data_IF_659776055820
#
_entry.id   IF_659776055820
#
_cell.length_a   1.000
_cell.length_b   1.000
_cell.length_c   1.000
_cell.angle_alpha   90.00
_cell.angle_beta   90.00
_cell.angle_gamma   90.00
#
_symmetry.space_group_name_H-M   'P 1'
#
loop_
_entity.id
_entity.type
_entity.pdbx_description
1 polymer ?
#
# COMPACT_ATOMS: atom_id res chain seq x y z
N UNK A 1 5.81 -24.01 -5.82
CA UNK A 1 5.11 -23.01 -5.74
C UNK A 1 4.69 -23.15 -4.15
N UNK A 2 5.10 -21.68 -3.30
CA UNK A 2 4.89 -21.96 -1.91
C UNK A 2 3.44 -22.06 -1.71
N UNK A 3 3.27 -22.83 -0.39
CA UNK A 3 2.40 -23.45 0.48
C UNK A 3 2.31 -22.33 0.78
N UNK A 4 1.32 -21.76 1.06
CA UNK A 4 0.44 -20.75 1.86
C UNK A 4 -0.64 -21.46 2.65
N UNK A 5 0.02 -21.46 3.88
CA UNK A 5 -0.79 -21.68 4.99
C UNK A 5 -2.10 -22.29 4.97
N UNK A 6 -2.41 -23.19 5.85
CA UNK A 6 -3.50 -24.16 5.43
C UNK A 6 -4.26 -23.21 6.14
N UNK A 7 -5.56 -22.33 5.33
CA UNK A 7 -6.31 -21.58 5.59
C UNK A 7 -7.53 -22.99 5.23
N UNK A 8 -8.51 -22.34 6.02
CA UNK A 8 -9.66 -23.37 6.58
C UNK A 8 -10.71 -22.61 5.00
N UNK A 9 -10.58 -24.04 3.98
CA UNK A 9 -11.91 -23.40 3.30
C UNK A 9 -13.04 -23.47 3.11
N UNK A 10 -13.20 -22.66 2.69
CA UNK A 10 -15.67 -22.81 2.91
C UNK A 10 -15.33 -22.40 1.21
N UNK A 11 -16.85 -23.93 1.31
CA UNK A 11 -17.20 -23.47 0.07
C UNK A 11 -18.47 -23.20 0.42
N UNK A 12 -18.52 -22.08 -0.54
CA UNK A 12 -20.08 -21.74 -1.23
C UNK A 12 -20.69 -21.63 -2.59
N UNK A 13 -22.07 -21.22 -2.70
CA UNK A 13 -22.62 -21.91 -3.59
C UNK A 13 -22.89 -20.59 -4.38
N UNK A 14 -22.19 -19.55 -5.79
CA UNK A 14 -22.58 -18.53 -6.52
C UNK A 14 -22.54 -19.13 -7.88
N UNK A 15 -23.95 -18.21 -8.27
CA UNK A 15 -24.38 -18.31 -10.02
C UNK A 15 -23.26 -17.93 -10.45
N UNK A 16 -23.23 -18.26 -11.62
CA UNK A 16 -22.89 -17.21 -13.13
C UNK A 16 -23.65 -17.35 -13.92
N UNK A 17 -23.48 -16.19 -14.83
CA UNK A 17 -24.10 -15.84 -16.14
C UNK A 17 -23.44 -16.85 -16.90
N UNK A 18 -24.43 -17.68 -17.61
CA UNK A 18 -23.48 -18.64 -18.67
C UNK A 18 -22.52 -18.39 -19.87
N UNK A 19 -22.66 -17.38 -20.51
CA UNK A 19 -21.93 -16.69 -21.44
C UNK A 19 -20.58 -15.99 -20.66
N UNK A 20 -20.70 -15.59 -19.38
CA UNK A 20 -19.37 -15.38 -18.31
C UNK A 20 -18.56 -16.79 -18.07
N UNK A 21 -19.33 -17.65 -17.50
CA UNK A 21 -18.55 -19.26 -17.86
C UNK A 21 -18.20 -19.42 -18.70
N UNK A 22 -18.84 -19.67 -19.85
CA UNK A 22 -18.03 -20.05 -21.15
C UNK A 22 -16.90 -19.15 -21.52
N UNK A 23 -16.61 -18.11 -21.38
CA UNK A 23 -15.76 -17.38 -21.64
C UNK A 23 -14.47 -17.26 -20.83
N UNK A 24 -14.56 -17.96 -19.15
CA UNK A 24 -14.38 -18.68 -18.35
C UNK A 24 -13.49 -19.81 -18.71
N UNK A 25 -14.48 -20.64 -19.34
CA UNK A 25 -13.93 -22.29 -20.23
C UNK A 25 -12.82 -21.99 -20.52
N UNK A 26 -13.21 -21.39 -22.31
CA UNK A 26 -12.70 -21.30 -23.20
C UNK A 26 -10.96 -20.59 -22.84
N UNK A 27 -10.87 -19.36 -22.04
CA UNK A 27 -9.22 -18.98 -21.75
C UNK A 27 -8.87 -19.63 -20.53
N UNK A 28 -9.45 -20.30 -19.51
CA UNK A 28 -8.70 -20.47 -18.37
C UNK A 28 -9.16 -21.89 -18.11
N UNK A 29 -7.68 -22.87 -17.76
CA UNK A 29 -7.85 -24.30 -17.98
C UNK A 29 -8.51 -24.90 -16.82
N UNK A 30 -9.24 -25.87 -16.93
CA UNK A 30 -9.91 -26.54 -16.19
C UNK A 30 -9.43 -26.53 -14.44
N UNK A 31 -7.95 -26.55 -14.51
CA UNK A 31 -7.08 -26.96 -12.98
C UNK A 31 -7.01 -25.55 -12.42
N UNK A 32 -7.11 -24.52 -13.36
CA UNK A 32 -6.69 -23.22 -12.58
C UNK A 32 -7.51 -22.55 -12.37
N UNK A 33 -9.10 -22.55 -12.89
CA UNK A 33 -10.12 -21.77 -12.62
C UNK A 33 -10.76 -21.16 -11.34
N UNK A 34 -10.62 -21.92 -10.50
CA UNK A 34 -10.88 -21.88 -9.15
C UNK A 34 -9.52 -20.83 -8.66
N UNK A 35 -8.13 -20.85 -9.09
CA UNK A 35 -7.46 -20.20 -8.56
C UNK A 35 -7.47 -18.57 -9.07
N UNK A 36 -7.78 -18.53 -10.72
CA UNK A 36 -7.90 -17.47 -11.19
C UNK A 36 -9.06 -17.17 -10.48
N UNK A 37 -10.76 -17.33 -10.53
CA UNK A 37 -11.55 -16.78 -9.51
C UNK A 37 -11.32 -16.45 -7.90
N UNK A 38 -10.21 -17.13 -7.18
CA UNK A 38 -10.12 -16.17 -6.02
C UNK A 38 -8.98 -15.34 -6.20
N UNK A 39 -8.15 -15.21 -7.07
CA UNK A 39 -7.49 -13.57 -7.58
C UNK A 39 -7.99 -12.70 -7.96
N UNK A 40 -9.09 -12.81 -8.77
CA UNK A 40 -9.61 -12.17 -9.65
C UNK A 40 -10.46 -11.63 -7.91
N UNK A 41 -11.29 -12.12 -7.02
CA UNK A 41 -12.03 -11.82 -5.96
C UNK A 41 -10.91 -11.38 -4.98
N UNK A 42 -9.92 -11.52 -4.98
CA UNK A 42 -9.06 -10.59 -3.54
C UNK A 42 -8.80 -9.56 -4.65
N UNK A 43 -8.31 -9.07 -5.71
CA UNK A 43 -8.07 -7.84 -6.81
C UNK A 43 -8.79 -6.96 -6.10
N UNK A 44 -10.23 -7.62 -6.51
CA UNK A 44 -11.69 -6.65 -6.64
C UNK A 44 -12.13 -5.99 -5.02
N UNK A 45 -11.57 -6.78 -4.20
CA UNK A 45 -11.77 -7.14 -2.58
C UNK A 45 -10.50 -5.65 -2.67
N UNK A 46 -9.38 -5.77 -2.93
CA UNK A 46 -8.38 -4.75 -2.41
C UNK A 46 -8.71 -3.14 -3.03
N UNK A 47 -9.47 -3.33 -4.55
CA UNK A 47 -10.03 -1.94 -4.57
C UNK A 47 -11.46 -1.46 -4.43
N UNK A 48 -11.92 -2.38 -3.49
CA UNK A 48 -13.05 -2.01 -3.07
C UNK A 48 -12.62 -1.31 -1.74
N UNK A 49 -12.01 -2.28 -0.73
CA UNK A 49 -11.19 -1.25 0.79
C UNK A 49 -10.76 -0.03 0.00
N UNK A 50 -10.04 -0.10 -0.80
CA UNK A 50 -8.98 1.34 -0.99
C UNK A 50 -10.58 2.14 -1.21
N UNK A 51 -11.39 2.02 -2.16
CA UNK A 51 -12.36 3.31 -2.34
C UNK A 51 -13.27 3.24 -1.20
N UNK A 52 -13.19 2.30 -0.41
CA UNK A 52 -13.66 2.99 1.23
C UNK A 52 -12.96 4.17 1.84
N UNK A 53 -11.85 3.30 1.82
CA UNK A 53 -10.65 4.37 2.98
C UNK A 53 -10.79 5.75 1.80
N UNK A 54 -10.80 5.93 0.58
CA UNK A 54 -10.89 7.15 0.06
C UNK A 54 -12.34 7.85 0.50
N UNK A 55 -13.31 7.10 0.25
CA UNK A 55 -14.62 8.06 0.98
C UNK A 55 -14.69 8.15 2.39
N UNK A 56 -14.07 7.86 3.13
CA UNK A 56 -13.93 8.10 4.62
C UNK A 56 -12.78 9.12 4.68
N UNK A 57 -11.90 9.08 4.34
CA UNK A 57 -10.66 10.25 3.90
C UNK A 57 -11.09 11.74 3.50
N UNK A 58 -12.42 11.20 2.80
CA UNK A 58 -13.09 12.67 2.21
C UNK A 58 -13.80 13.11 3.40
N UNK A 59 -14.67 12.48 4.19
CA UNK A 59 -15.55 12.75 5.25
C UNK A 59 -14.93 13.37 6.31
N UNK A 60 -13.51 12.99 6.77
CA UNK A 60 -12.44 13.16 7.96
C UNK A 60 -11.12 13.03 7.04
N UNK A 61 -10.50 13.93 6.90
CA UNK A 61 -9.26 14.15 6.12
C UNK A 61 -8.22 13.53 7.22
N UNK A 62 -7.38 12.79 6.99
CA UNK A 62 -6.26 12.45 7.36
C UNK A 62 -5.34 13.17 7.63
N UNK A 63 -5.19 14.21 7.42
CA UNK A 63 -4.41 15.26 6.98
C UNK A 63 -5.19 16.70 6.71
N UNK A 64 -4.89 17.61 7.55
CA UNK A 64 -5.35 18.97 7.91
C UNK A 64 -4.21 19.97 7.56
N UNK A 65 -4.22 21.22 6.97
CA UNK A 65 -3.39 22.25 7.12
C UNK A 65 -3.27 22.88 8.85
N UNK A 66 -4.62 22.60 9.37
CA UNK A 66 -4.50 23.25 11.02
C UNK A 66 -3.71 22.25 11.91
N UNK A 67 -3.80 20.94 11.53
CA UNK A 67 -2.99 20.06 12.25
C UNK A 67 -1.16 20.12 12.02
N UNK A 68 -1.04 20.85 11.24
CA UNK A 68 0.22 20.97 10.17
C UNK A 68 0.61 22.15 10.14
N UNK A 69 0.69 22.95 10.72
CA UNK A 69 1.01 24.69 10.13
C UNK A 69 2.51 24.56 10.20
N UNK A 70 3.48 23.96 10.25
CA UNK A 70 5.00 23.81 10.21
C UNK A 70 5.32 23.47 8.70
N UNK A 71 4.17 23.23 7.90
CA UNK A 71 4.14 22.60 6.58
C UNK A 71 3.72 23.47 5.86
N UNK A 72 2.93 24.44 6.16
CA UNK A 72 2.08 25.25 5.18
C UNK A 72 2.66 25.98 3.83
N UNK A 73 4.02 26.61 4.36
CA UNK A 73 4.96 27.35 3.31
C UNK A 73 6.00 26.77 2.92
N UNK A 74 6.97 27.00 2.08
CA UNK A 74 8.20 26.41 1.43
C UNK A 74 9.00 26.58 2.76
N UNK A 75 9.17 27.80 3.26
CA UNK A 75 9.92 28.06 4.81
C UNK A 75 9.58 27.18 5.87
N UNK A 76 8.57 27.10 5.97
CA UNK A 76 7.72 26.03 7.21
C UNK A 76 8.79 24.79 7.02
N UNK A 77 8.40 24.53 5.84
CA UNK A 77 9.14 23.27 5.49
C UNK A 77 10.65 22.61 5.36
N UNK A 78 10.94 23.91 5.06
CA UNK A 78 12.50 24.08 5.09
C UNK A 78 12.72 24.11 6.84
N UNK A 79 12.48 24.72 7.43
CA UNK A 79 12.79 24.55 9.06
C UNK A 79 12.49 23.49 9.41
N UNK A 80 11.26 22.94 8.95
CA UNK A 80 10.84 21.23 9.47
C UNK A 80 11.96 20.10 9.13
N UNK A 81 12.18 20.47 8.14
CA UNK A 81 13.28 19.08 7.43
C UNK A 81 14.46 19.53 8.57
N UNK A 82 15.07 20.99 8.51
CA UNK A 82 16.45 21.36 8.91
C UNK A 82 16.10 20.62 10.68
N UNK A 83 15.43 20.56 11.26
CA UNK A 83 15.07 20.46 12.79
C UNK A 83 15.59 18.72 12.90
N UNK A 84 14.32 18.07 11.48
CA UNK A 84 14.24 16.95 11.15
C UNK A 84 16.35 16.15 11.25
N UNK A 85 16.48 16.77 9.93
CA UNK A 85 17.91 16.30 10.43
C UNK A 85 19.33 16.91 11.47
N UNK A 86 18.71 17.42 11.96
CA UNK A 86 19.22 18.18 13.14
C UNK A 86 19.19 17.11 14.85
N UNK A 87 18.13 16.41 14.55
CA UNK A 87 17.64 15.90 15.33
C UNK A 87 17.87 14.07 15.04
N UNK A 88 17.65 13.65 13.76
CA UNK A 88 17.85 12.55 13.62
C UNK A 88 19.51 12.35 13.17
N UNK A 89 20.24 13.43 12.70
CA UNK A 89 21.53 13.04 12.54
C UNK A 89 22.31 13.74 13.98
N UNK A 90 22.72 13.71 14.87
CA UNK A 90 23.16 14.36 16.15
C UNK A 90 24.86 14.44 15.41
N UNK A 91 24.93 14.42 14.70
CA UNK A 91 26.79 14.78 14.19
C UNK A 91 26.47 15.70 12.54
N UNK A 92 26.85 16.67 12.11
CA UNK A 92 26.95 17.07 11.39
C UNK A 92 27.19 16.36 9.93
N UNK A 93 27.13 16.97 8.65
CA UNK A 93 27.57 16.18 7.64
C UNK A 93 29.08 16.54 7.48
N UNK A 94 29.92 17.15 8.49
CA UNK A 94 31.06 17.36 7.96
C UNK A 94 31.65 16.53 8.64
N UNK A 95 31.27 16.56 10.05
CA UNK A 95 31.97 15.40 11.19
C UNK A 95 32.24 14.31 10.62
N UNK A 96 30.55 13.41 9.94
CA UNK A 96 30.98 12.30 9.08
C UNK A 96 32.01 12.00 7.91
N UNK A 97 31.82 13.06 7.03
CA UNK A 97 33.30 13.22 5.75
C UNK A 97 34.57 12.75 6.63
N UNK A 98 34.71 13.64 7.62
CA UNK A 98 36.14 13.99 8.39
C UNK A 98 36.57 12.60 9.35
N UNK A 99 35.42 12.14 9.53
CA UNK A 99 35.26 10.79 10.69
C UNK A 99 35.83 9.77 9.07
N UNK A 100 35.35 9.67 8.40
CA UNK A 100 35.54 8.59 7.13
C UNK A 100 36.85 8.61 6.33
N UNK A 101 37.50 10.18 6.73
CA UNK A 101 38.82 10.15 5.75
C UNK A 101 39.70 10.38 6.59
N UNK A 102 39.27 9.88 8.00
CA UNK A 102 40.93 9.78 9.11
C UNK A 102 40.68 8.37 9.51
N UNK A 103 39.81 7.40 8.96
CA UNK A 103 39.34 5.95 9.17
C UNK A 103 39.52 4.79 8.03
N UNK A 104 40.71 5.56 7.16
CA UNK A 104 40.97 5.20 6.15
C UNK A 104 43.05 4.34 6.59
#
# INVERSE_FOLDING_TARGET
GIIMATETLKRINVTFPVSLLEELRHYVPRRERNSFIIEATEKELRRFRFRKVLEDLRREPAWSDEDHPDLMTVEDVNRYVRRLRETWMPRTWDEIVEEAERGG
#
